data_IF_112900484640
#
_entry.id   IF_112900484640
#
_cell.length_a   1.000
_cell.length_b   1.000
_cell.length_c   1.000
_cell.angle_alpha   90.00
_cell.angle_beta   90.00
_cell.angle_gamma   90.00
#
_symmetry.space_group_name_H-M   'P 1'
#
loop_
_entity.id
_entity.type
_entity.pdbx_description
1 polymer ?
#
# COMPACT_ATOMS: atom_id res chain seq x y z
N UNK A 1 17.69 15.17 7.98
CA UNK A 1 17.56 13.81 6.77
C UNK A 1 17.41 15.03 5.55
N UNK A 2 18.84 14.07 4.58
CA UNK A 2 19.33 14.53 3.40
C UNK A 2 18.74 14.45 2.23
N UNK A 3 19.37 15.22 1.42
CA UNK A 3 18.63 15.38 0.11
C UNK A 3 18.21 13.61 -0.40
N UNK A 4 19.45 13.47 -0.13
CA UNK A 4 19.42 11.69 -0.87
C UNK A 4 18.71 10.61 -0.47
N UNK A 5 18.60 11.47 0.80
CA UNK A 5 17.47 9.94 1.80
C UNK A 5 16.53 10.42 0.99
N UNK A 6 15.69 11.70 1.30
CA UNK A 6 14.39 11.77 0.28
C UNK A 6 14.15 11.12 -0.80
N UNK A 7 15.04 11.56 -1.94
CA UNK A 7 15.58 10.92 -3.19
C UNK A 7 14.80 8.86 -2.78
N UNK A 8 15.83 8.58 -2.20
CA UNK A 8 15.92 7.16 -1.88
C UNK A 8 14.62 6.56 -1.46
N UNK A 9 14.09 6.99 -0.06
CA UNK A 9 12.89 7.04 0.17
C UNK A 9 11.97 7.36 -0.83
N UNK A 10 11.99 8.58 -1.26
CA UNK A 10 10.92 8.87 -2.19
C UNK A 10 10.56 7.93 -3.72
N UNK A 11 11.72 6.70 -3.92
CA UNK A 11 11.92 5.74 -4.72
C UNK A 11 11.33 4.92 -4.41
N UNK A 12 12.19 4.30 -3.06
CA UNK A 12 11.22 3.20 -2.71
C UNK A 12 9.62 3.44 -2.30
N UNK A 13 9.36 4.25 -1.74
CA UNK A 13 7.77 4.66 -1.73
C UNK A 13 6.73 4.44 -2.85
N UNK A 14 7.36 5.34 -4.29
CA UNK A 14 6.74 5.24 -5.37
C UNK A 14 6.39 4.32 -5.79
N UNK A 15 7.45 3.13 -5.81
CA UNK A 15 7.86 1.69 -6.50
C UNK A 15 7.08 1.08 -5.72
N UNK A 16 6.85 0.66 -4.28
CA UNK A 16 6.57 0.01 -3.49
C UNK A 16 4.97 0.13 -3.46
N UNK A 17 4.55 0.65 -2.99
CA UNK A 17 3.48 1.42 -2.48
C UNK A 17 2.03 0.56 -3.54
N UNK A 18 2.27 0.43 -5.30
CA UNK A 18 1.52 0.24 -5.65
C UNK A 18 2.47 -1.05 -6.65
N UNK A 19 3.05 -1.57 -6.55
CA UNK A 19 3.50 -2.70 -6.93
C UNK A 19 3.61 -3.88 -5.40
N UNK A 20 3.07 -5.16 -5.56
CA UNK A 20 1.97 -5.91 -4.48
C UNK A 20 3.63 -6.53 -3.57
N UNK A 21 4.61 -5.30 -2.64
CA UNK A 21 5.74 -5.66 -2.54
C UNK A 21 6.03 -5.39 -1.60
N UNK A 22 4.84 -4.62 -0.73
CA UNK A 22 4.88 -3.91 0.49
C UNK A 22 5.88 -2.47 0.79
N UNK A 23 5.38 -1.24 0.76
CA UNK A 23 6.40 -0.49 0.46
C UNK A 23 6.77 0.01 2.10
N UNK A 24 5.97 -0.49 3.49
CA UNK A 24 6.28 -0.06 4.58
C UNK A 24 7.51 -0.95 4.76
N UNK A 25 7.19 -2.41 4.42
CA UNK A 25 8.38 -3.16 4.78
C UNK A 25 9.39 -2.82 4.40
N UNK A 26 9.42 -2.41 2.86
CA UNK A 26 10.56 -1.80 2.17
C UNK A 26 11.52 -0.69 3.35
N UNK A 27 10.67 0.54 3.32
CA UNK A 27 10.76 1.49 3.93
C UNK A 27 11.65 1.20 5.64
N UNK A 28 11.01 0.18 6.12
CA UNK A 28 11.60 -0.62 7.39
C UNK A 28 13.00 -1.18 7.09
N UNK A 29 12.84 -1.51 6.23
CA UNK A 29 14.41 -2.34 5.27
C UNK A 29 15.61 -1.53 5.50
N UNK A 30 14.79 -0.47 4.32
CA UNK A 30 15.69 0.39 3.98
C UNK A 30 16.45 1.38 5.01
N UNK A 31 15.51 2.13 6.06
CA UNK A 31 15.76 2.44 7.47
C UNK A 31 16.86 1.91 8.12
N UNK A 32 16.34 0.63 8.40
CA UNK A 32 17.92 -0.44 9.30
C UNK A 32 18.78 -0.78 8.88
N UNK A 33 19.23 -0.61 7.16
CA UNK A 33 20.21 -0.81 6.74
C UNK A 33 21.55 0.47 6.37
N UNK A 34 20.92 1.20 6.22
CA UNK A 34 21.07 2.92 5.89
C UNK A 34 21.39 3.49 7.38
N UNK A 35 20.99 3.22 8.34
CA UNK A 35 21.51 3.78 9.79
C UNK A 35 20.67 5.30 9.40
N UNK A 36 19.31 5.49 8.63
CA UNK A 36 18.97 6.61 8.51
C UNK A 36 17.95 6.64 10.07
N UNK A 37 18.31 7.87 10.88
CA UNK A 37 17.43 8.34 12.11
C UNK A 37 16.51 7.92 11.80
N UNK A 38 15.29 7.74 12.78
CA UNK A 38 14.10 7.22 12.61
C UNK A 38 13.58 8.12 11.84
N UNK A 39 12.48 7.45 11.49
CA UNK A 39 11.54 8.38 9.91
C UNK A 39 10.68 9.20 10.91
N UNK A 40 11.29 10.68 10.38
CA UNK A 40 10.83 11.53 11.03
C UNK A 40 9.02 10.85 10.56
N UNK A 41 7.96 11.00 11.60
CA UNK A 41 6.65 9.96 10.87
C UNK A 41 6.29 10.92 9.60
N UNK A 42 6.26 12.41 10.13
CA UNK A 42 5.50 13.20 9.04
C UNK A 42 6.25 13.30 7.34
N UNK A 43 7.30 12.97 7.35
CA UNK A 43 8.24 12.49 6.28
C UNK A 43 7.63 11.24 5.14
N UNK A 44 7.28 10.25 6.55
CA UNK A 44 6.39 9.04 5.95
C UNK A 44 5.04 9.48 5.67
N UNK A 45 4.49 10.35 5.82
CA UNK A 45 3.09 10.82 5.77
C UNK A 45 3.19 11.56 4.13
N UNK A 46 4.19 12.63 3.94
CA UNK A 46 4.67 13.16 2.56
C UNK A 46 5.03 12.39 1.54
N UNK A 47 5.95 11.20 2.17
CA UNK A 47 5.86 9.77 0.65
C UNK A 47 4.24 9.74 0.53
N UNK A 48 3.35 9.05 1.16
CA UNK A 48 2.57 8.59 1.13
C UNK A 48 1.29 9.42 0.43
N UNK A 49 1.63 10.57 0.48
CA UNK A 49 0.44 11.80 0.22
C UNK A 49 1.37 11.98 -1.54
N UNK A 50 2.32 11.99 -1.71
CA UNK A 50 3.03 12.17 -2.86
C UNK A 50 2.45 10.82 -4.25
N UNK A 51 2.43 9.80 -3.09
CA UNK A 51 1.87 7.95 -4.12
C UNK A 51 0.35 8.62 -3.95
N UNK A 52 -0.57 8.87 -2.89
CA UNK A 52 -1.54 9.31 -3.14
C UNK A 52 -2.23 10.68 -4.27
N UNK A 53 -1.00 11.30 -4.56
CA UNK A 53 -1.37 12.69 -5.74
C UNK A 53 -1.41 11.63 -6.90
N UNK A 54 -0.18 10.44 -7.21
CA UNK A 54 -0.26 9.64 -8.09
C UNK A 54 -1.82 8.82 -8.44
N UNK A 55 -2.23 8.57 -7.51
CA UNK A 55 -3.52 8.04 -7.72
C UNK A 55 -4.71 9.17 -8.66
N UNK A 56 -4.63 10.39 -7.76
CA UNK A 56 -5.31 11.35 -8.52
C UNK A 56 -4.99 11.46 -9.68
N UNK A 57 -3.88 11.61 -10.25
CA UNK A 57 -3.45 11.77 -11.06
C UNK A 57 -3.76 10.73 -12.14
N UNK A 58 -3.89 9.44 -12.14
CA UNK A 58 -4.13 8.18 -13.30
C UNK A 58 -5.45 7.95 -12.83
N UNK A 59 -6.07 8.22 -11.72
CA UNK A 59 -7.57 7.71 -11.47
C UNK A 59 -8.83 8.40 -11.43
N UNK A 60 -8.40 10.28 -12.00
CA UNK A 60 -8.92 11.63 -11.64
C UNK A 60 -10.59 10.89 -12.05
N UNK A 61 -10.72 10.35 -13.48
CA UNK A 61 -12.11 10.44 -14.27
C UNK A 61 -12.78 9.47 -13.00
N UNK A 62 -12.23 8.18 -12.96
CA UNK A 62 -12.88 7.39 -12.30
C UNK A 62 -13.20 7.42 -11.00
N UNK A 63 -12.54 8.58 -9.98
CA UNK A 63 -12.89 8.69 -8.71
C UNK A 63 -13.73 9.49 -8.99
N UNK A 64 -14.29 11.01 -9.81
CA UNK A 64 -15.26 11.78 -10.34
C UNK A 64 -16.18 11.05 -10.53
N UNK A 65 -16.59 10.02 -11.46
CA UNK A 65 -17.51 8.81 -11.74
C UNK A 65 -17.93 8.64 -10.54
N UNK A 66 -17.27 7.76 -9.60
CA UNK A 66 -17.44 7.47 -8.51
C UNK A 66 -18.30 8.13 -7.64
N UNK A 67 -18.19 9.40 -7.37
CA UNK A 67 -18.93 10.42 -6.65
C UNK A 67 -20.00 11.03 -7.65
N UNK A 68 -20.14 11.12 -8.90
CA UNK A 68 -21.57 11.80 -9.93
C UNK A 68 -22.40 10.75 -10.52
N UNK A 69 -21.48 10.06 -11.56
CA UNK A 69 -22.15 8.70 -11.88
C UNK A 69 -22.37 7.37 -11.08
N UNK A 70 -21.28 6.79 -11.06
CA UNK A 70 -21.17 5.54 -10.43
C UNK A 70 -21.08 5.64 -8.76
N UNK A 71 -22.48 5.89 -8.39
CA UNK A 71 -22.31 6.12 -6.99
C UNK A 71 -22.21 4.92 -6.33
N UNK A 72 -22.88 3.99 -6.68
CA UNK A 72 -22.71 2.67 -6.50
C UNK A 72 -21.30 2.10 -5.75
N UNK A 73 -20.17 2.48 -6.36
CA UNK A 73 -19.08 2.25 -6.94
C UNK A 73 -18.33 3.29 -5.54
N UNK A 74 -18.55 4.27 -5.42
CA UNK A 74 -18.08 5.30 -4.13
C UNK A 74 -18.74 4.79 -3.10
N UNK A 75 -20.18 3.98 -2.94
CA UNK A 75 -20.84 3.38 -2.00
C UNK A 75 -19.87 2.24 -1.21
N UNK A 76 -19.11 1.43 -2.32
CA UNK A 76 -18.40 0.17 -2.04
C UNK A 76 -17.05 0.75 -0.93
N UNK A 77 -16.42 2.19 -1.97
CA UNK A 77 -15.34 1.66 -1.47
C UNK A 77 -15.39 2.27 -0.17
N UNK A 78 -16.41 3.52 0.25
CA UNK A 78 -16.95 4.15 1.80
C UNK A 78 -17.50 2.70 3.06
N UNK A 79 -17.95 1.45 2.38
CA UNK A 79 -18.10 0.43 2.87
C UNK A 79 -16.88 -0.15 3.42
N UNK A 80 -16.11 -0.32 2.09
CA UNK A 80 -15.04 -1.56 2.35
C UNK A 80 -13.31 -0.39 3.30
N UNK A 81 -13.92 1.08 3.32
CA UNK A 81 -12.94 1.97 4.10
C UNK A 81 -13.40 1.77 5.71
N UNK A 82 -14.84 2.21 5.78
CA UNK A 82 -15.05 1.84 7.09
C UNK A 82 -14.86 0.24 7.58
N UNK A 83 -15.04 -0.63 7.41
CA UNK A 83 -14.65 -2.01 7.73
C UNK A 83 -12.79 -2.30 7.82
N UNK A 84 -12.11 -1.58 6.98
CA UNK A 84 -11.10 -1.27 7.06
C UNK A 84 -10.31 -0.64 8.15
N UNK A 85 -11.11 1.02 8.69
CA UNK A 85 -11.26 1.40 9.37
C UNK A 85 -11.24 0.67 11.53
N UNK A 86 -12.46 -0.04 11.49
CA UNK A 86 -13.06 -0.73 12.36
C UNK A 86 -11.37 -1.62 12.75
N UNK A 87 -11.46 -2.45 11.91
CA UNK A 87 -10.28 -3.55 12.00
C UNK A 87 -8.86 -3.04 12.18
N UNK A 88 -8.55 -2.01 11.87
CA UNK A 88 -7.28 -1.27 12.25
C UNK A 88 -7.16 -0.52 13.28
N UNK A 89 -8.55 -0.38 13.80
CA UNK A 89 -8.61 0.64 14.98
C UNK A 89 -8.87 -0.65 16.30
N UNK A 90 -9.25 -2.01 16.02
CA UNK A 90 -9.44 -3.22 16.51
C UNK A 90 -7.70 -3.64 16.91
N UNK A 91 -7.12 -3.48 15.81
CA UNK A 91 -5.69 -4.35 16.34
C UNK A 91 -4.24 -3.10 16.20
N UNK A 92 -4.71 -2.28 16.29
CA UNK A 92 -3.98 -1.11 16.60
C UNK A 92 -2.51 -1.35 17.23
N UNK A 93 -3.03 -1.88 18.25
CA UNK A 93 -1.01 -1.99 19.14
C UNK A 93 -0.61 -3.13 18.78
N UNK A 94 -1.22 -4.36 17.86
CA UNK A 94 -0.55 -5.46 17.11
C UNK A 94 -0.03 -4.54 16.08
N UNK A 95 -0.33 -3.76 15.31
CA UNK A 95 -0.11 -3.29 14.01
C UNK A 95 1.38 -2.35 14.48
N UNK A 96 0.88 -1.56 15.65
CA UNK A 96 2.36 -0.85 15.92
C UNK A 96 3.80 -1.87 16.19
N UNK A 97 3.30 -2.47 17.22
CA UNK A 97 4.55 -3.67 17.65
C UNK A 97 5.05 -4.34 16.65
N UNK A 98 4.13 -4.55 15.59
CA UNK A 98 5.01 -5.28 13.54
C UNK A 98 5.61 -3.81 13.63
N UNK A 99 6.12 -2.67 13.46
CA UNK A 99 6.71 -2.18 13.19
C UNK A 99 7.96 -2.15 13.75
N UNK A 100 7.78 -2.63 15.06
CA UNK A 100 9.12 -2.96 16.13
C UNK A 100 10.28 -3.66 16.01
N UNK A 101 10.03 -4.81 14.92
CA UNK A 101 10.86 -6.17 15.07
C UNK A 101 11.00 -6.53 13.42
N UNK A 102 11.68 -6.09 12.61
CA UNK A 102 12.59 -6.33 11.69
C UNK A 102 12.04 -7.57 10.92
N UNK A 103 12.69 -8.61 12.21
CA UNK A 103 12.20 -9.95 11.34
C UNK A 103 10.29 -10.50 11.49
N UNK A 104 9.89 -9.76 12.44
CA UNK A 104 8.43 -9.92 11.62
C UNK A 104 7.91 -9.06 10.28
N UNK A 105 8.51 -8.32 10.26
CA UNK A 105 8.32 -7.62 8.18
C UNK A 105 8.82 -8.65 7.85
N UNK A 106 9.88 -9.22 7.92
CA UNK A 106 10.51 -10.39 6.90
C UNK A 106 9.72 -11.83 6.60
N UNK A 107 8.64 -11.79 7.91
CA UNK A 107 7.63 -13.19 7.68
C UNK A 107 6.25 -12.64 6.91
N UNK A 108 6.18 -11.46 6.99
CA UNK A 108 4.90 -10.91 7.05
C UNK A 108 5.08 -10.34 4.90
N UNK A 109 6.37 -9.87 4.81
CA UNK A 109 6.45 -10.61 3.57
C UNK A 109 6.70 -12.06 2.52
N UNK A 110 7.22 -12.76 3.73
CA UNK A 110 6.86 -14.25 3.12
C UNK A 110 5.41 -14.55 2.83
N UNK A 111 4.75 -14.13 3.70
CA UNK A 111 3.43 -14.46 4.03
C UNK A 111 2.55 -13.74 2.54
N UNK A 112 2.82 -12.05 2.34
CA UNK A 112 2.36 -11.47 1.63
C UNK A 112 3.13 -12.22 -0.12
N UNK A 113 4.11 -13.09 0.30
CA UNK A 113 4.57 -13.47 -1.12
C UNK A 113 3.92 -14.74 -1.93
N UNK A 114 3.48 -15.71 -0.99
CA UNK A 114 2.51 -16.71 -0.96
C UNK A 114 1.16 -16.77 -1.21
N UNK A 115 0.61 -15.27 -0.66
CA UNK A 115 -0.82 -15.16 -0.83
C UNK A 115 -0.74 -14.70 -2.82
N UNK A 116 0.39 -14.08 -3.13
CA UNK A 116 0.51 -13.43 -4.44
C UNK A 116 0.67 -14.73 -5.68
N UNK A 117 1.41 -15.45 -5.10
CA UNK A 117 1.57 -17.06 -5.76
C UNK A 117 0.18 -17.78 -5.81
N UNK A 118 -0.21 -17.92 -4.85
CA UNK A 118 -1.50 -18.33 -4.64
C UNK A 118 -2.69 -17.91 -6.28
N UNK A 119 -2.76 -16.83 -6.60
CA UNK A 119 -3.14 -15.88 -7.82
C UNK A 119 -3.01 -16.87 -8.93
N UNK A 120 -2.06 -17.29 -9.10
CA UNK A 120 -1.52 -17.52 -10.46
C UNK A 120 -2.24 -18.97 -10.61
N UNK A 121 -3.25 -19.96 -9.65
CA UNK A 121 -3.69 -21.14 -9.56
C UNK A 121 -5.15 -20.67 -9.63
N UNK A 122 -5.54 -19.28 -9.90
CA UNK A 122 -6.96 -18.93 -9.92
C UNK A 122 -7.41 -18.33 -11.50
N UNK A 123 -8.63 -19.06 -11.85
CA UNK A 123 -9.12 -17.85 -13.47
C UNK A 123 -9.62 -16.94 -12.98
N UNK A 124 -9.03 -15.72 -13.49
CA UNK A 124 -9.78 -14.10 -13.16
C UNK A 124 -11.46 -14.52 -13.60
N UNK A 125 -11.85 -13.96 -12.96
CA UNK A 125 -13.42 -13.85 -12.80
C UNK A 125 -13.83 -12.98 -13.77
N UNK A 126 -15.04 -12.61 -14.00
CA UNK A 126 -15.79 -11.68 -14.78
C UNK A 126 -16.88 -10.78 -14.04
N UNK A 127 -17.15 -11.29 -12.77
CA UNK A 127 -18.28 -11.04 -11.79
C UNK A 127 -17.87 -9.96 -11.41
N UNK A 128 -19.03 -9.22 -11.11
CA UNK A 128 -19.21 -7.80 -10.57
C UNK A 128 -18.72 -7.69 -8.91
N UNK A 129 -18.50 -6.54 -8.96
CA UNK A 129 -18.76 -5.44 -7.63
C UNK A 129 -19.73 -6.05 -6.41
N UNK A 130 -19.71 -6.43 -5.50
CA UNK A 130 -21.04 -6.11 -4.28
C UNK A 130 -20.27 -5.68 -3.29
N UNK A 131 -21.49 -5.69 -2.14
CA UNK A 131 -21.05 -5.09 -0.72
C UNK A 131 -20.27 -6.50 -0.13
N UNK A 132 -20.14 -7.09 -0.47
CA UNK A 132 -19.62 -8.40 0.21
C UNK A 132 -18.05 -8.42 -0.35
N UNK A 133 -18.03 -8.13 -1.71
CA UNK A 133 -16.61 -8.70 -1.87
C UNK A 133 -16.04 -7.12 -1.33
N UNK A 134 -16.57 -6.11 -1.73
CA UNK A 134 -15.77 -5.17 -1.08
C UNK A 134 -15.33 -5.13 0.82
N UNK A 135 -16.32 -5.50 1.35
CA UNK A 135 -15.99 -5.68 3.12
C UNK A 135 -15.06 -6.63 3.05
N UNK A 136 -14.91 -7.86 2.31
CA UNK A 136 -14.00 -8.65 2.70
C UNK A 136 -12.50 -8.07 1.82
N UNK A 137 -12.60 -7.23 0.77
CA UNK A 137 -11.19 -6.46 0.17
C UNK A 137 -10.84 -5.63 1.41
N UNK A 138 -12.03 -4.95 2.33
CA UNK A 138 -11.91 -3.83 3.01
C UNK A 138 -11.09 -4.46 4.51
N UNK A 139 -11.32 -5.75 4.86
CA UNK A 139 -10.89 -6.69 5.67
C UNK A 139 -9.59 -6.82 5.25
N UNK A 140 -9.28 -7.27 4.21
CA UNK A 140 -7.84 -7.76 3.57
C UNK A 140 -7.27 -6.36 3.48
N UNK A 141 -7.36 -5.45 3.40
CA UNK A 141 -6.52 -3.68 3.46
C UNK A 141 -6.40 -3.44 5.22
N UNK A 142 -7.09 -3.60 6.37
CA UNK A 142 -7.06 -3.68 7.37
C UNK A 142 -5.91 -5.13 7.75
N UNK A 143 -5.89 -6.11 7.34
CA UNK A 143 -4.55 -7.05 7.66
C UNK A 143 -3.53 -6.14 6.92
N UNK A 144 -3.60 -5.55 6.02
CA UNK A 144 -2.45 -5.20 4.75
C UNK A 144 -1.97 -4.06 5.89
N UNK A 145 -2.24 -3.25 6.85
CA UNK A 145 -1.61 -2.70 7.91
C UNK A 145 -0.25 -3.37 8.45
N UNK A 146 -0.16 -4.56 8.96
CA UNK A 146 1.01 -4.52 8.92
C UNK A 146 2.01 -4.89 8.14
N UNK A 147 3.33 -4.22 8.71
CA UNK A 147 4.53 -3.67 7.93
C UNK A 147 5.28 -5.62 7.14
N UNK A 148 5.03 -5.41 5.75
CA UNK A 148 5.93 -6.67 4.93
C UNK A 148 4.19 -7.22 4.71
N UNK A 149 2.98 -6.84 4.57
CA UNK A 149 2.17 -7.62 3.80
C UNK A 149 1.85 -6.24 2.84
N UNK A 150 1.60 -6.52 1.65
CA UNK A 150 1.60 -6.00 0.44
C UNK A 150 0.03 -4.91 0.81
N UNK A 151 -0.54 -3.84 0.58
CA UNK A 151 -1.20 -2.84 0.69
C UNK A 151 -2.57 -3.59 -0.59
N UNK A 152 -1.63 -2.80 -1.76
CA UNK A 152 -1.98 -3.85 -2.91
C UNK A 152 -1.87 -4.92 -3.76
N UNK A 153 -1.14 -5.42 -2.93
CA UNK A 153 -1.82 -6.97 -3.29
C UNK A 153 -2.24 -8.15 -2.51
N UNK A 154 -2.71 -7.18 -1.32
CA UNK A 154 -3.34 -8.16 -0.56
C UNK A 154 -5.21 -7.76 -1.22
N UNK A 155 -5.50 -6.43 -1.40
CA UNK A 155 -6.41 -6.34 -1.69
C UNK A 155 -7.10 -6.45 -3.28
N UNK A 156 -5.91 -6.39 -3.99
CA UNK A 156 -6.46 -7.14 -5.19
C UNK A 156 -6.58 -8.45 -5.51
N UNK A 157 -5.18 -9.48 -4.72
CA UNK A 157 -5.48 -10.74 -4.86
C UNK A 157 -6.76 -11.39 -3.94
N UNK A 158 -7.66 -10.48 -2.73
CA UNK A 158 -8.56 -10.77 -2.74
C UNK A 158 -9.89 -10.60 -3.57
N UNK A 159 -9.75 -9.64 -4.29
CA UNK A 159 -10.35 -9.50 -5.55
C UNK A 159 -10.74 -10.50 -6.89
N UNK A 160 -9.17 -11.01 -6.65
CA UNK A 160 -9.49 -12.03 -7.97
C UNK A 160 -9.87 -13.06 -7.52
N UNK A 161 -9.56 -13.22 -5.95
CA UNK A 161 -10.57 -14.85 -5.29
C UNK A 161 -11.50 -14.68 -5.42
N UNK A 162 -12.13 -14.05 -5.28
CA UNK A 162 -13.88 -13.29 -5.44
C UNK A 162 -14.24 -13.30 -6.33
N UNK A 163 -13.41 -13.61 -7.80
CA UNK A 163 -14.27 -13.66 -8.99
C UNK A 163 -13.63 -12.41 -9.90
N UNK A 164 -13.31 -11.10 -9.46
CA UNK A 164 -13.33 -9.79 -10.13
C UNK A 164 -12.00 -10.60 -10.97
N UNK A 165 -12.25 -9.87 -12.39
CA UNK A 165 -11.56 -9.69 -13.21
C UNK A 165 -9.74 -8.13 -12.65
N UNK A 166 -8.87 -8.59 -13.27
CA UNK A 166 -7.98 -7.73 -12.87
C UNK A 166 -7.66 -6.52 -12.51
N UNK A 167 -8.59 -6.14 -13.54
CA UNK A 167 -9.02 -4.31 -14.02
C UNK A 167 -9.75 -4.07 -12.79
N UNK A 168 -10.82 -4.97 -12.61
CA UNK A 168 -11.54 -4.19 -11.76
C UNK A 168 -11.26 -4.59 -10.29
N UNK A 169 -10.36 -5.45 -9.95
CA UNK A 169 -9.77 -5.68 -8.92
C UNK A 169 -8.51 -4.35 -8.21
N UNK A 170 -8.00 -4.21 -9.49
CA UNK A 170 -7.28 -3.22 -9.32
C UNK A 170 -7.29 -1.56 -8.95
N UNK A 171 -8.11 -1.28 -9.37
CA UNK A 171 -9.17 -0.13 -9.61
C UNK A 171 -9.70 -0.18 -8.45
N UNK A 172 -10.60 -0.98 -8.11
CA UNK A 172 -11.08 -1.05 -6.82
C UNK A 172 -10.36 -0.67 -5.17
N UNK A 173 -9.19 -1.38 -5.86
CA UNK A 173 -8.03 -1.24 -4.72
C UNK A 173 -7.34 -0.24 -4.36
N UNK A 174 -7.04 0.89 -5.61
CA UNK A 174 -6.43 1.73 -5.96
C UNK A 174 -7.56 2.89 -5.58
N UNK A 175 -8.66 3.37 -5.82
CA UNK A 175 -9.62 3.82 -5.09
C UNK A 175 -9.68 3.71 -3.76
N UNK A 176 -9.71 2.24 -2.97
CA UNK A 176 -10.41 2.33 -1.80
C UNK A 176 -8.66 2.50 -0.93
N UNK A 177 -7.66 2.75 -1.45
CA UNK A 177 -6.65 3.07 -0.92
C UNK A 177 -6.58 4.97 0.02
N UNK A 178 -7.39 5.60 -1.31
CA UNK A 178 -7.67 7.01 -1.45
C UNK A 178 -7.96 7.14 0.32
N UNK A 179 -9.19 6.68 0.09
CA UNK A 179 -9.50 7.17 2.20
C UNK A 179 -8.60 6.63 3.19
N UNK A 180 -7.86 5.45 3.26
CA UNK A 180 -6.98 4.78 3.35
C UNK A 180 -5.86 5.53 4.25
N UNK A 181 -5.14 6.51 3.72
CA UNK A 181 -4.19 7.10 3.46
C UNK A 181 -4.36 8.48 3.53
N UNK A 182 -5.45 8.94 3.14
CA UNK A 182 -6.13 10.16 3.91
C UNK A 182 -6.56 10.06 5.18
N UNK A 183 -7.08 8.74 5.99
CA UNK A 183 -7.69 8.66 7.45
C UNK A 183 -6.11 8.40 8.48
N UNK A 184 -4.98 7.67 7.67
CA UNK A 184 -4.03 7.63 8.39
C UNK A 184 -3.35 8.99 8.36
N UNK A 185 -3.10 9.81 7.33
CA UNK A 185 -2.73 11.07 7.60
C UNK A 185 -3.36 12.09 8.68
N UNK A 186 -4.64 12.16 8.58
CA UNK A 186 -5.30 12.97 9.65
C UNK A 186 -5.10 12.26 10.79
N UNK A 187 -5.25 10.60 11.30
CA UNK A 187 -4.95 10.60 12.00
C UNK A 187 -3.84 10.32 13.01
N UNK A 188 -2.49 10.65 12.19
CA UNK A 188 -1.13 10.84 12.64
C UNK A 188 -1.33 12.06 12.72
N UNK A 189 -1.86 13.14 12.32
CA UNK A 189 -1.40 14.38 12.86
C UNK A 189 -2.41 14.82 14.03
N UNK A 190 -3.50 14.35 14.34
CA UNK A 190 -3.95 14.30 15.36
C UNK A 190 -3.66 13.95 16.55
N UNK A 191 -2.66 12.73 16.33
CA UNK A 191 -1.79 12.21 17.31
C UNK A 191 -0.63 12.93 17.75
N UNK A 192 0.15 13.66 16.85
CA UNK A 192 1.14 13.92 16.92
C UNK A 192 1.61 15.42 16.67
N UNK A 193 0.28 16.49 16.43
CA UNK A 193 0.32 17.52 16.24
C UNK A 193 0.56 18.28 15.09
N UNK A 194 0.16 19.17 14.41
CA UNK A 194 0.96 19.32 13.37
C UNK A 194 1.95 20.62 13.33
N UNK A 195 2.89 19.94 13.57
CA UNK A 195 4.29 20.94 13.61
C UNK A 195 5.23 21.35 12.36
N UNK A 196 4.65 22.49 11.86
CA UNK A 196 5.02 22.91 10.27
C UNK A 196 6.35 23.36 10.55
N UNK A 197 6.59 23.58 11.84
CA UNK A 197 8.31 24.33 11.84
C UNK A 197 9.30 23.35 11.49
N UNK A 198 9.15 22.21 11.70
CA UNK A 198 10.30 20.98 10.82
C UNK A 198 10.06 21.04 9.52
N UNK A 199 9.00 21.55 8.75
CA UNK A 199 9.56 21.35 7.27
C UNK A 199 10.12 22.28 6.41
N UNK A 200 10.89 21.03 6.11
CA UNK A 200 12.20 21.17 5.43
C UNK A 200 11.91 20.48 3.49
N UNK A 201 12.81 21.53 2.80
CA UNK A 201 12.92 21.41 0.88
C UNK A 201 12.90 19.79 0.89
N UNK A 202 13.62 18.74 2.08
CA UNK A 202 13.45 17.17 2.11
C UNK A 202 12.20 16.51 1.80
N UNK A 203 10.86 17.48 2.31
CA UNK A 203 9.69 16.65 2.16
C UNK A 203 9.23 16.73 0.81
N UNK A 204 9.21 18.14 0.25
CA UNK A 204 8.81 18.12 -0.70
C UNK A 204 9.33 17.27 -1.73
N UNK A 205 10.48 17.00 -1.92
CA UNK A 205 11.29 16.49 -2.63
C UNK A 205 11.20 14.79 -2.48
N UNK A 206 10.94 14.08 -1.50
CA UNK A 206 10.36 13.17 -1.29
C UNK A 206 8.74 12.77 -1.57
N UNK A 207 8.19 13.98 -1.50
CA UNK A 207 6.50 13.87 -2.32
C UNK A 207 6.65 13.97 -3.63
N UNK A 208 7.07 14.68 -5.18
CA UNK A 208 7.59 14.71 -6.05
C UNK A 208 7.97 13.40 -6.70
N UNK A 209 9.14 12.78 -6.25
CA UNK A 209 9.74 11.99 -6.24
C UNK A 209 8.87 10.82 -5.89
N UNK A 210 8.11 10.69 -4.87
CA UNK A 210 7.29 9.28 -4.27
C UNK A 210 5.86 9.19 -5.72
N UNK A 211 5.41 10.72 -5.98
CA UNK A 211 4.53 11.04 -7.24
C UNK A 211 4.80 10.26 -8.36
N UNK A 212 6.31 11.01 -8.53
CA UNK A 212 6.72 10.59 -9.78
C UNK A 212 6.91 8.78 -10.33
N UNK A 213 7.54 8.04 -9.20
CA UNK A 213 7.41 6.81 -9.16
C UNK A 213 6.32 6.18 -9.37
N UNK A 214 5.32 6.82 -8.37
CA UNK A 214 4.27 6.25 -8.52
C UNK A 214 3.43 6.03 -9.24
N UNK A 215 3.32 7.20 -10.32
CA UNK A 215 2.43 6.84 -11.72
C UNK A 215 3.31 5.80 -12.57
N UNK A 216 4.74 5.93 -12.46
CA UNK A 216 5.23 4.74 -13.13
C UNK A 216 4.87 3.12 -12.93
N UNK A 217 5.04 3.22 -11.17
CA UNK A 217 4.47 1.57 -10.60
C UNK A 217 3.00 1.81 -11.38
N UNK A 218 2.40 2.70 -11.30
CA UNK A 218 0.88 1.81 -11.00
C UNK A 218 0.39 1.77 -12.63
N UNK A 219 1.13 2.38 -14.34
CA UNK A 219 1.00 1.75 -15.27
C UNK A 219 1.90 0.12 -15.29
N UNK A 220 3.05 0.21 -14.82
CA UNK A 220 3.74 -0.92 -15.01
C UNK A 220 2.75 -2.29 -14.07
N UNK A 221 1.94 -1.96 -12.82
CA UNK A 221 1.35 -2.95 -12.49
C UNK A 221 0.20 -3.51 -13.14
N UNK A 222 -0.67 -2.23 -13.43
CA UNK A 222 -1.71 -2.37 -14.66
C UNK A 222 -1.39 -3.90 -15.74
N UNK A 223 0.19 -3.43 -16.61
CA UNK A 223 0.15 -4.11 -17.91
C UNK A 223 0.83 -5.37 -17.63
N UNK A 224 1.44 -5.40 -16.44
CA UNK A 224 1.36 -7.07 -15.24
C UNK A 224 0.44 -7.64 -15.26
N UNK A 225 -0.77 -6.87 -14.17
CA UNK A 225 -1.86 -7.93 -14.55
C UNK A 225 -2.48 -8.25 -15.69
N UNK A 226 -2.72 -7.30 -16.68
CA UNK A 226 -2.82 -7.95 -17.63
C UNK A 226 -2.11 -9.02 -18.75
N UNK A 227 -1.38 -9.38 -18.13
CA UNK A 227 -0.09 -10.23 -18.79
C UNK A 227 -0.03 -11.66 -17.44
N UNK A 228 -1.25 -11.40 -16.67
CA UNK A 228 -1.27 -12.82 -15.36
C UNK A 228 0.18 -12.71 -15.03
N UNK A 229 1.41 -12.11 -14.53
CA UNK A 229 2.33 -12.18 -14.18
C UNK A 229 2.32 -11.67 -12.95
N UNK A 230 1.39 -11.70 -12.24
CA UNK A 230 1.46 -11.08 -10.70
C UNK A 230 1.85 -12.00 -9.83
N UNK A 231 2.33 -13.43 -9.76
CA UNK A 231 3.14 -14.32 -8.96
C UNK A 231 4.39 -14.06 -9.06
N UNK A 232 5.36 -12.87 -9.88
CA UNK A 232 6.32 -12.92 -9.88
C UNK A 232 6.86 -11.66 -8.84
N UNK A 233 6.21 -11.20 -8.47
CA UNK A 233 6.06 -10.58 -7.36
C UNK A 233 5.82 -11.12 -5.93
N UNK A 234 5.21 -12.17 -5.91
CA UNK A 234 5.06 -13.41 -4.67
C UNK A 234 6.88 -13.48 -4.52
N UNK A 235 7.19 -14.20 -5.50
CA UNK A 235 8.65 -14.42 -5.63
C UNK A 235 9.35 -13.79 -4.97
N UNK A 236 9.25 -12.54 -5.49
CA UNK A 236 10.43 -11.28 -5.04
C UNK A 236 9.96 -11.35 -3.56
N UNK A 237 8.68 -11.41 -3.13
CA UNK A 237 8.35 -10.89 -1.70
C UNK A 237 9.03 -12.13 -0.62
N UNK A 238 9.09 -13.53 -0.80
CA UNK A 238 9.37 -14.16 -0.47
C UNK A 238 10.88 -14.20 -0.59
N UNK A 239 11.86 -14.06 -1.53
CA UNK A 239 13.20 -14.35 -1.28
C UNK A 239 13.83 -13.11 -0.54
N UNK A 240 12.95 -11.70 -0.93
CA UNK A 240 13.08 -10.51 -0.28
C UNK A 240 13.19 -10.87 1.76
N UNK A 241 11.88 -11.74 2.26
CA UNK A 241 11.62 -12.08 3.27
C UNK A 241 12.63 -12.93 4.04
N UNK A 242 12.58 -13.99 3.34
CA UNK A 242 13.83 -14.85 3.31
C UNK A 242 15.35 -14.55 4.23
N UNK A 243 15.79 -13.15 3.06
CA UNK A 243 16.91 -12.45 3.10
C UNK A 243 16.77 -11.59 4.43
N UNK A 244 15.45 -11.24 4.67
CA UNK A 244 15.35 -10.28 5.81
C UNK A 244 15.86 -11.21 7.49
N UNK A 245 14.49 -12.27 7.34
CA UNK A 245 14.96 -12.88 8.39
C UNK A 245 16.17 -13.54 8.25
N UNK A 246 16.91 -14.13 7.47
CA UNK A 246 18.33 -14.20 7.79
C UNK A 246 19.43 -13.61 8.11
N UNK A 247 19.40 -12.18 7.63
CA UNK A 247 20.66 -11.19 7.55
C UNK A 247 20.49 -10.73 8.49
N UNK A 248 19.43 -9.80 8.43
CA UNK A 248 18.86 -8.15 9.56
C UNK A 248 18.50 -8.96 11.07
N UNK A 249 19.47 -8.57 11.85
CA UNK A 249 19.17 -8.55 13.29
C UNK A 249 18.00 -7.93 13.76
N UNK A 250 17.12 -8.41 14.82
CA UNK A 250 16.22 -7.42 15.40
C UNK A 250 16.93 -6.23 15.58
#
# INVERSE_FOLDING_TARGET
MGVFQAIVSGIVQGVAEFLPISSSGHLVILHKLTGFSEPEIFFDLFLHLGTLAAVFIVFGKDIIESVTTKKRTGFLILLGSAITFVFVLAFIRNIEAAFTNVKTVGIMLVISGIWLIACNFIRFGTEGMTAFKAGLIGVAQGIAALPGISRSGATISTGLFLGLDGQTAAKFSFLLSIPAIAGAFLFKIRESGLELSGLNINYFIGFFVSCGMGILSLKLLLKTLYRNKFHWFGAYCILAGITVILFLKP
#
